data_IF_046467242119
#
_entry.id   IF_046467242119
#
_cell.length_a   1.000
_cell.length_b   1.000
_cell.length_c   1.000
_cell.angle_alpha   90.00
_cell.angle_beta   90.00
_cell.angle_gamma   90.00
#
_symmetry.space_group_name_H-M   'P 1'
#
loop_
_entity.id
_entity.type
_entity.pdbx_description
1 polymer ?
#
# COMPACT_ATOMS: atom_id res chain seq x y z
N UNK A 1 4.41 -12.19 -7.09
CA UNK A 1 4.05 -11.81 -5.68
C UNK A 1 2.88 -12.41 -5.13
N UNK A 2 2.93 -13.15 -4.14
CA UNK A 2 1.36 -13.62 -3.74
C UNK A 2 0.95 -12.01 -3.03
N UNK A 3 -0.89 -12.58 -2.62
CA UNK A 3 -0.88 -11.50 -2.19
C UNK A 3 -0.75 -10.92 -0.41
N UNK A 4 -0.79 -12.16 0.06
CA UNK A 4 0.09 -11.67 0.98
C UNK A 4 1.05 -11.43 1.34
N UNK A 5 1.69 -11.11 0.85
CA UNK A 5 3.53 -10.87 0.64
C UNK A 5 2.69 -9.24 0.67
N UNK A 6 2.16 -9.30 -0.90
CA UNK A 6 1.79 -8.09 -0.88
C UNK A 6 0.93 -6.69 0.07
N UNK A 7 0.14 -7.33 0.67
CA UNK A 7 -0.32 -7.00 2.08
C UNK A 7 0.78 -6.46 3.24
N UNK A 8 1.71 -7.55 3.56
CA UNK A 8 2.67 -7.17 4.26
C UNK A 8 3.14 -6.08 3.91
N UNK A 9 3.58 -5.92 2.81
CA UNK A 9 4.43 -4.94 2.28
C UNK A 9 4.17 -3.59 2.51
N UNK A 10 3.11 -3.82 1.79
CA UNK A 10 1.82 -2.19 2.08
C UNK A 10 1.94 -1.81 3.86
N UNK A 11 1.47 -2.51 4.58
CA UNK A 11 1.66 -2.20 5.44
C UNK A 11 2.51 -1.69 6.33
N UNK A 12 3.79 -2.50 6.08
CA UNK A 12 5.32 -2.05 6.45
C UNK A 12 5.14 -0.64 5.57
N UNK A 13 5.45 -0.44 4.64
CA UNK A 13 5.00 1.35 3.87
C UNK A 13 3.97 1.97 4.54
N UNK A 14 3.07 2.13 4.84
CA UNK A 14 1.85 2.81 5.15
C UNK A 14 2.53 2.99 7.01
N UNK A 15 3.02 1.69 7.86
CA UNK A 15 3.46 2.26 9.10
C UNK A 15 4.95 3.08 8.96
N UNK A 16 5.73 3.30 7.98
CA UNK A 16 6.54 4.14 7.67
C UNK A 16 6.00 5.69 7.10
N UNK A 17 4.89 5.73 6.20
CA UNK A 17 4.41 6.52 6.33
C UNK A 17 4.30 7.54 7.06
N UNK A 18 3.43 7.20 8.07
CA UNK A 18 3.16 7.78 9.70
C UNK A 18 4.02 8.08 10.05
N UNK A 19 5.24 7.29 10.36
CA UNK A 19 5.84 7.44 10.75
C UNK A 19 7.27 8.94 10.68
N UNK A 20 6.80 8.56 9.04
CA UNK A 20 7.77 10.09 8.65
C UNK A 20 6.62 10.89 9.09
N UNK A 21 5.44 10.62 8.54
CA UNK A 21 4.45 12.26 8.91
C UNK A 21 4.48 12.63 10.19
N UNK A 22 4.78 12.15 11.40
CA UNK A 22 5.03 12.70 12.85
C UNK A 22 6.33 13.19 13.07
N UNK A 23 7.13 12.81 12.45
CA UNK A 23 8.56 12.86 12.72
C UNK A 23 9.31 14.24 11.55
N UNK A 24 7.90 15.07 10.94
CA UNK A 24 8.42 15.65 9.89
C UNK A 24 9.65 15.50 8.48
N UNK A 25 9.90 14.54 8.51
CA UNK A 25 11.02 13.80 7.50
C UNK A 25 10.94 14.60 6.15
N UNK A 26 11.56 14.46 5.20
CA UNK A 26 11.58 14.90 3.76
C UNK A 26 10.14 14.07 3.10
N UNK A 27 9.23 14.77 2.21
CA UNK A 27 8.28 14.50 1.27
C UNK A 27 8.41 13.63 0.42
N UNK A 28 10.07 13.59 0.03
CA UNK A 28 10.71 12.53 -1.23
C UNK A 28 10.63 11.21 -0.62
N UNK A 29 10.74 10.64 0.66
CA UNK A 29 10.97 9.12 1.30
C UNK A 29 9.30 9.21 0.96
N UNK A 30 8.71 9.62 1.35
CA UNK A 30 7.06 9.82 1.65
C UNK A 30 6.91 9.18 0.06
N UNK A 31 7.07 10.08 -0.53
CA UNK A 31 6.87 9.69 -2.27
C UNK A 31 7.13 8.76 -2.78
N UNK A 32 8.10 8.52 -2.35
CA UNK A 32 8.73 6.97 -2.30
C UNK A 32 8.58 5.95 -2.18
N UNK A 33 7.69 5.86 -0.89
CA UNK A 33 6.97 4.80 -0.53
C UNK A 33 5.33 4.90 -1.39
N UNK A 34 4.95 5.80 -1.58
CA UNK A 34 3.59 5.46 -1.79
C UNK A 34 3.63 5.06 -3.65
N UNK A 35 5.16 5.33 -4.38
CA UNK A 35 5.14 5.33 -5.65
C UNK A 35 4.87 3.76 -5.16
N UNK A 36 6.00 2.98 -4.31
CA UNK A 36 6.13 1.43 -4.09
C UNK A 36 4.74 0.70 -3.94
N UNK A 37 3.98 1.44 -3.19
CA UNK A 37 2.49 0.89 -2.90
C UNK A 37 1.66 0.76 -4.23
N UNK A 38 1.82 1.87 -5.15
CA UNK A 38 1.32 1.56 -6.32
C UNK A 38 1.72 0.52 -7.42
N UNK A 39 2.90 0.59 -7.21
CA UNK A 39 3.37 -1.08 -7.86
C UNK A 39 3.12 -2.19 -7.30
N UNK A 40 3.15 -2.64 -5.97
CA UNK A 40 2.39 -3.50 -4.99
C UNK A 40 1.13 -3.54 -5.25
N UNK A 41 0.25 -2.36 -5.44
CA UNK A 41 -1.22 -2.60 -6.43
C UNK A 41 -1.37 -3.15 -7.73
N UNK A 42 -0.44 -3.00 -8.27
CA UNK A 42 -0.55 -3.10 -9.87
C UNK A 42 -0.29 -4.81 -9.85
N UNK A 43 1.01 -5.65 -9.09
CA UNK A 43 0.76 -6.89 -8.99
C UNK A 43 0.33 -7.35 -8.32
N UNK A 44 -0.77 -6.64 -7.36
CA UNK A 44 -1.67 -7.49 -6.84
C UNK A 44 -3.05 -8.50 -7.34
N UNK A 45 -3.19 -9.61 -7.27
CA UNK A 45 -4.07 -10.74 -7.57
C UNK A 45 -5.55 -10.01 -7.35
N UNK A 46 -5.74 -8.70 -6.43
CA UNK A 46 -7.40 -8.28 -6.31
C UNK A 46 -7.88 -9.37 -5.89
N UNK A 47 -8.16 -9.42 -4.48
CA UNK A 47 -9.61 -10.46 -3.67
C UNK A 47 -10.59 -9.50 -3.45
N UNK A 48 -11.34 -9.43 -4.07
CA UNK A 48 -12.32 -7.88 -3.19
C UNK A 48 -13.41 -8.57 -2.59
N UNK A 49 -13.69 -8.19 -1.54
CA UNK A 49 -14.67 -8.48 -0.50
C UNK A 49 -15.39 -7.44 -0.03
N UNK A 50 -16.44 -6.79 -0.82
CA UNK A 50 -18.01 -5.79 0.45
C UNK A 50 -16.50 -4.96 -0.68
N UNK A 51 -16.65 -4.79 -1.94
CA UNK A 51 -16.52 -3.77 -2.60
C UNK A 51 -14.57 -3.55 -2.64
N UNK A 52 -13.78 -4.09 -1.62
CA UNK A 52 -12.37 -3.47 -1.33
C UNK A 52 -11.49 -4.84 -1.03
N UNK A 53 -10.11 -5.11 -1.89
CA UNK A 53 -9.43 -5.75 -1.98
C UNK A 53 -9.18 -5.85 -0.75
N UNK A 54 -8.63 -7.03 0.07
CA UNK A 54 -8.39 -7.49 0.81
C UNK A 54 -6.78 -7.61 0.92
N UNK A 55 -6.22 -7.24 0.22
CA UNK A 55 -4.61 -7.66 0.35
C UNK A 55 -3.84 -5.94 0.12
N UNK A 56 -4.31 -5.22 -0.97
CA UNK A 56 -4.03 -4.26 -1.12
C UNK A 56 -4.92 -2.58 -1.13
N UNK A 57 -6.13 -2.93 -0.60
CA UNK A 57 -6.92 -2.08 0.14
C UNK A 57 -7.34 -1.23 -0.91
N UNK A 58 -7.54 -1.70 -2.45
CA UNK A 58 -8.21 -0.56 -3.51
C UNK A 58 -9.57 -1.13 -3.87
N UNK A 59 -10.49 0.15 -4.11
CA UNK A 59 -11.57 0.37 -3.76
C UNK A 59 -11.58 -1.03 -5.20
N UNK A 60 -13.11 -1.64 -5.31
CA UNK A 60 -13.36 -2.64 -6.71
C UNK A 60 -14.13 -1.32 -7.52
N UNK A 61 -13.87 -0.97 -8.63
CA UNK A 61 -14.23 -0.56 -9.84
C UNK A 61 -15.40 -0.49 -10.38
N UNK A 62 -16.66 0.12 -10.38
CA UNK A 62 -18.24 -0.25 -11.04
C UNK A 62 -17.72 -0.21 -12.66
#
# INVERSE_FOLDING_TARGET
MNGLEIRKKIDKNNELIRKYLDTFVLSMEIQELYKENDKLREQCPHSFLMGKCIYCDKFEEK
#
